data_IF_325172506339
#
_entry.id   IF_325172506339
#
_cell.length_a   1.000
_cell.length_b   1.000
_cell.length_c   1.000
_cell.angle_alpha   90.00
_cell.angle_beta   90.00
_cell.angle_gamma   90.00
#
_symmetry.space_group_name_H-M   'P 1'
#
loop_
_entity.id
_entity.type
_entity.pdbx_description
1 polymer ?
#
# COMPACT_ATOMS: atom_id res chain seq x y z
N UNK A 1 10.83 -48.90 -38.40
CA UNK A 1 10.57 -48.09 -37.75
C UNK A 1 10.14 -48.35 -36.26
N UNK A 2 10.23 -47.60 -35.17
CA UNK A 2 9.93 -47.73 -34.06
C UNK A 2 8.63 -46.68 -34.04
N UNK A 3 7.24 -47.55 -33.93
CA UNK A 3 6.12 -46.34 -33.30
C UNK A 3 6.65 -46.42 -31.80
N UNK A 4 6.81 -44.70 -32.08
CA UNK A 4 6.60 -43.76 -30.37
C UNK A 4 5.46 -44.38 -29.40
N UNK A 5 5.83 -44.97 -28.49
CA UNK A 5 4.87 -45.07 -27.83
C UNK A 5 4.28 -43.90 -26.66
N UNK A 6 3.63 -42.91 -27.57
CA UNK A 6 2.70 -41.85 -27.08
C UNK A 6 1.39 -41.80 -25.87
N UNK A 7 2.24 -42.34 -24.77
CA UNK A 7 1.34 -42.14 -23.29
C UNK A 7 0.56 -40.29 -23.64
N UNK A 8 -0.84 -40.84 -23.46
CA UNK A 8 -1.25 -39.91 -24.04
C UNK A 8 -1.94 -39.53 -22.20
N UNK A 9 -2.32 -38.10 -21.69
CA UNK A 9 -2.51 -37.76 -20.67
C UNK A 9 -4.08 -37.81 -19.90
N UNK A 10 -3.68 -38.79 -18.91
CA UNK A 10 -5.25 -38.88 -18.22
C UNK A 10 -6.39 -37.94 -18.00
N UNK A 11 -7.25 -37.97 -18.18
CA UNK A 11 -8.54 -36.86 -17.81
C UNK A 11 -8.46 -37.12 -15.98
N UNK A 12 -8.48 -37.83 -15.75
CA UNK A 12 -8.03 -38.23 -14.35
C UNK A 12 -7.36 -37.29 -13.63
N UNK A 13 -5.69 -37.32 -14.63
CA UNK A 13 -4.71 -36.56 -14.23
C UNK A 13 -4.59 -35.57 -14.15
N UNK A 14 -5.25 -34.92 -14.81
CA UNK A 14 -6.06 -33.28 -14.99
C UNK A 14 -6.71 -32.90 -14.31
N UNK A 15 -7.37 -33.82 -13.64
CA UNK A 15 -8.47 -33.68 -12.31
C UNK A 15 -8.13 -33.35 -11.35
N UNK A 16 -7.11 -34.29 -10.72
CA UNK A 16 -6.39 -34.47 -9.58
C UNK A 16 -5.28 -33.37 -9.40
N UNK A 17 -4.99 -32.89 -10.51
CA UNK A 17 -4.06 -31.66 -10.75
C UNK A 17 -4.86 -30.45 -10.49
N UNK A 18 -6.02 -30.30 -11.02
CA UNK A 18 -6.74 -28.88 -10.73
C UNK A 18 -7.97 -29.10 -9.39
N UNK A 19 -7.81 -30.56 -8.82
CA UNK A 19 -8.05 -30.18 -7.40
C UNK A 19 -7.44 -29.57 -6.37
N UNK A 20 -5.86 -30.20 -6.23
CA UNK A 20 -5.13 -29.89 -5.38
C UNK A 20 -4.74 -28.55 -5.85
N UNK A 21 -4.55 -27.91 -6.51
CA UNK A 21 -4.52 -26.43 -7.08
C UNK A 21 -5.27 -25.37 -6.58
N UNK A 22 -6.84 -26.08 -6.61
CA UNK A 22 -8.03 -25.50 -6.20
C UNK A 22 -8.06 -25.02 -5.09
N UNK A 23 -7.57 -26.28 -3.99
CA UNK A 23 -7.39 -26.70 -2.45
C UNK A 23 -6.18 -25.44 -1.69
N UNK A 24 -5.78 -25.35 -2.63
CA UNK A 24 -4.54 -24.18 -2.80
C UNK A 24 -4.18 -23.04 -2.54
N UNK A 25 -4.93 -22.63 -4.38
CA UNK A 25 -5.64 -21.22 -4.39
C UNK A 25 -6.70 -21.21 -3.15
N UNK A 26 -7.40 -21.08 -2.40
CA UNK A 26 -8.46 -20.99 -1.69
C UNK A 26 -7.38 -20.63 -0.15
N UNK A 27 -6.52 -21.34 0.16
CA UNK A 27 -5.59 -20.84 1.45
C UNK A 27 -4.70 -19.78 1.09
N UNK A 28 -4.22 -20.14 -0.42
CA UNK A 28 -3.39 -18.83 -0.50
C UNK A 28 -3.90 -17.27 -0.63
N UNK A 29 -4.78 -17.39 -1.13
CA UNK A 29 -5.87 -15.98 -1.30
C UNK A 29 -5.91 -14.63 -0.41
N UNK A 30 -6.60 -15.25 0.61
CA UNK A 30 -6.76 -14.48 1.68
C UNK A 30 -5.20 -13.82 2.73
N UNK A 31 -4.46 -15.12 2.30
CA UNK A 31 -2.80 -14.83 3.12
C UNK A 31 -2.59 -13.36 1.96
N UNK A 32 -2.44 -13.30 0.77
CA UNK A 32 -1.65 -13.04 -0.01
C UNK A 32 -2.27 -11.11 0.03
N UNK A 33 -4.08 -11.39 0.03
CA UNK A 33 -4.58 -10.37 0.26
C UNK A 33 -4.33 -9.23 1.68
N UNK A 34 -4.01 -10.10 2.51
CA UNK A 34 -3.56 -9.69 4.01
C UNK A 34 -2.20 -8.70 4.30
N UNK A 35 -1.14 -10.01 3.15
CA UNK A 35 0.16 -9.36 3.07
C UNK A 35 0.19 -7.82 2.17
N UNK A 36 -0.30 -7.75 0.90
CA UNK A 36 -0.58 -6.71 0.56
C UNK A 36 -1.31 -5.54 1.23
N UNK A 37 -1.99 -5.17 1.77
CA UNK A 37 -2.50 -4.60 2.68
C UNK A 37 -2.11 -3.75 3.35
N UNK A 38 -0.66 -5.06 4.31
CA UNK A 38 0.59 -4.45 4.96
C UNK A 38 1.35 -3.95 4.42
N UNK A 39 1.58 -4.23 3.65
CA UNK A 39 2.92 -3.56 2.44
C UNK A 39 2.00 -2.17 2.03
N UNK A 40 1.19 -1.83 1.56
CA UNK A 40 0.31 -0.62 1.25
C UNK A 40 0.52 0.15 2.58
N UNK A 41 0.09 -0.27 3.94
CA UNK A 41 -0.01 0.35 5.09
C UNK A 41 1.53 1.06 5.33
N UNK A 42 2.41 -0.04 5.00
CA UNK A 42 3.65 0.10 5.74
C UNK A 42 4.67 1.55 4.72
N UNK A 43 3.82 1.57 3.51
CA UNK A 43 4.50 2.25 2.57
C UNK A 43 3.62 3.74 2.47
N UNK A 44 2.66 3.92 3.02
CA UNK A 44 1.94 5.20 3.66
C UNK A 44 2.38 5.69 4.54
N UNK A 45 2.56 5.17 5.55
CA UNK A 45 3.47 5.22 7.06
C UNK A 45 5.12 5.87 6.32
N UNK A 46 5.80 5.35 5.29
CA UNK A 46 7.12 5.97 5.01
C UNK A 46 6.95 7.28 4.59
N UNK A 47 5.88 7.14 3.34
CA UNK A 47 5.49 8.30 2.81
C UNK A 47 5.10 9.45 3.47
N UNK A 48 4.12 9.53 4.70
CA UNK A 48 3.77 10.15 5.47
C UNK A 48 4.59 10.88 6.22
N UNK A 49 5.83 9.86 6.68
CA UNK A 49 6.83 10.33 7.50
C UNK A 49 7.64 11.25 7.15
N UNK A 50 8.02 11.29 5.61
CA UNK A 50 9.20 12.38 4.88
C UNK A 50 8.18 13.47 4.73
N UNK A 51 6.85 13.31 4.20
CA UNK A 51 5.99 14.51 4.05
C UNK A 51 6.01 15.27 5.63
N UNK A 52 5.71 14.58 7.03
CA UNK A 52 5.77 15.16 7.80
C UNK A 52 7.19 15.94 8.40
N UNK A 53 8.50 15.74 8.17
CA UNK A 53 9.36 15.64 8.65
C UNK A 53 9.97 16.94 7.47
N UNK A 54 10.02 16.80 6.43
CA UNK A 54 9.72 18.31 5.32
C UNK A 54 8.42 19.28 5.75
N UNK A 55 7.65 18.86 6.24
CA UNK A 55 6.41 20.00 6.81
C UNK A 55 7.09 20.78 8.37
N UNK A 56 7.66 19.87 8.97
CA UNK A 56 8.14 20.55 9.94
C UNK A 56 9.39 21.43 9.68
N UNK A 57 10.57 21.28 8.65
CA UNK A 57 11.73 21.51 8.07
C UNK A 57 11.28 23.23 7.42
N UNK A 58 9.74 22.98 6.71
CA UNK A 58 9.78 24.39 5.87
C UNK A 58 9.53 25.47 6.92
N UNK A 59 8.92 24.72 7.91
CA UNK A 59 8.16 25.59 8.95
C UNK A 59 9.62 26.33 10.01
N UNK A 60 10.46 25.31 9.96
CA UNK A 60 11.52 26.07 10.83
C UNK A 60 12.12 27.02 9.63
N UNK A 61 12.29 27.07 8.56
CA UNK A 61 12.82 27.99 7.82
C UNK A 61 11.96 29.19 7.46
N UNK A 62 11.05 29.11 7.07
CA UNK A 62 9.97 30.32 7.18
C UNK A 62 9.07 30.51 7.73
N UNK A 63 9.27 29.84 8.87
CA UNK A 63 7.93 30.68 10.41
C UNK A 63 6.36 30.22 9.83
N UNK A 64 6.42 29.60 8.56
CA UNK A 64 5.01 29.47 8.47
C UNK A 64 4.80 27.75 7.79
N UNK A 65 3.47 27.26 7.95
CA UNK A 65 3.38 26.08 7.17
C UNK A 65 3.49 26.25 5.49
N UNK A 66 3.60 25.00 5.26
CA UNK A 66 3.45 24.62 3.65
C UNK A 66 2.01 24.87 3.16
N UNK A 67 1.62 25.75 2.09
CA UNK A 67 0.27 25.74 1.33
C UNK A 67 0.26 24.23 0.49
N UNK A 68 0.99 23.82 -0.60
CA UNK A 68 0.89 22.69 -1.20
C UNK A 68 2.31 21.83 -0.83
N UNK A 69 2.04 20.76 -0.84
CA UNK A 69 2.85 19.18 -0.72
C UNK A 69 4.09 19.27 -2.00
N UNK A 70 3.54 19.95 -3.32
CA UNK A 70 3.67 19.54 -4.72
C UNK A 70 4.95 20.81 -5.05
N UNK A 71 4.59 21.91 -4.59
CA UNK A 71 5.21 23.04 -4.70
C UNK A 71 5.96 23.97 -3.67
N UNK A 72 5.62 23.88 -2.95
CA UNK A 72 6.50 24.36 -1.76
C UNK A 72 7.59 23.35 -0.77
N UNK A 73 6.83 22.05 -1.56
CA UNK A 73 8.20 20.82 -0.61
C UNK A 73 9.30 20.40 -1.86
N UNK A 74 9.77 20.92 -3.15
CA UNK A 74 10.66 20.70 -3.86
C UNK A 74 11.79 20.85 -3.71
N UNK A 75 12.33 21.59 -2.75
CA UNK A 75 13.46 21.79 -1.86
C UNK A 75 13.90 20.89 -1.24
N UNK A 76 12.90 20.47 -0.38
CA UNK A 76 13.04 18.95 0.96
C UNK A 76 12.71 17.57 0.73
N UNK A 77 12.05 17.31 -0.18
CA UNK A 77 12.06 16.21 -0.85
C UNK A 77 12.43 15.74 -2.02
N UNK A 78 13.35 14.86 -2.47
CA UNK A 78 13.71 14.21 -3.79
C UNK A 78 12.66 13.60 -4.20
N UNK A 79 12.13 14.08 -5.44
CA UNK A 79 11.08 13.04 -6.23
C UNK A 79 9.19 13.23 -5.87
N UNK A 80 9.39 14.52 -5.01
CA UNK A 80 7.63 14.61 -4.51
C UNK A 80 6.93 13.96 -5.46
N UNK A 81 7.17 14.45 -6.64
CA UNK A 81 6.20 14.01 -7.66
C UNK A 81 5.50 12.59 -7.74
N UNK A 82 6.95 11.89 -7.25
CA UNK A 82 6.53 10.22 -7.17
C UNK A 82 6.12 9.70 -5.82
N UNK A 83 5.64 10.97 -5.01
CA UNK A 83 4.98 9.97 -3.76
C UNK A 83 3.66 10.13 -3.89
N UNK A 84 3.11 8.80 -4.15
CA UNK A 84 1.75 8.56 -4.53
C UNK A 84 1.63 7.49 -3.53
N UNK A 85 0.21 7.66 -2.55
CA UNK A 85 -0.34 6.32 -2.33
C UNK A 85 -0.54 5.36 -3.23
N UNK A 86 -0.36 3.88 -2.28
CA UNK A 86 -0.92 2.72 -3.20
C UNK A 86 -2.20 2.80 -3.31
N UNK A 87 -2.55 2.44 -4.05
CA UNK A 87 -3.97 2.10 -4.17
C UNK A 87 -4.48 0.39 -3.95
N UNK A 88 -5.87 0.33 -3.20
CA UNK A 88 -5.95 -0.60 -2.58
C UNK A 88 -5.97 -0.63 -1.47
N UNK A 89 -6.42 -2.11 -0.45
CA UNK A 89 -6.48 -1.76 0.95
C UNK A 89 -5.35 -1.38 1.61
N UNK A 90 -5.12 -0.74 2.71
CA UNK A 90 -4.81 -0.06 4.03
C UNK A 90 -5.41 -0.89 5.17
N UNK A 91 -4.81 -0.96 5.92
CA UNK A 91 -5.03 -1.39 7.80
C UNK A 91 -5.25 -0.07 8.14
N UNK A 92 -5.83 -0.17 9.03
CA UNK A 92 -6.54 1.01 10.17
C UNK A 92 -6.17 0.50 12.06
N UNK A 93 -5.50 1.17 12.24
CA UNK A 93 -5.37 0.65 13.84
C UNK A 93 -7.04 0.67 14.47
N UNK A 94 -7.87 0.92 14.20
CA UNK A 94 -8.75 0.53 14.87
C UNK A 94 -9.24 -0.68 14.45
N UNK A 95 -8.82 -1.20 13.62
CA UNK A 95 -8.77 -2.54 12.86
C UNK A 95 -10.23 -3.03 11.75
N UNK A 96 -9.97 -1.91 11.14
CA UNK A 96 -11.04 -1.66 10.12
C UNK A 96 -9.82 -1.82 8.62
N UNK A 97 -10.29 -1.80 7.62
CA UNK A 97 -9.60 -1.38 6.72
C UNK A 97 -10.29 -0.84 5.29
N UNK A 98 -9.34 0.40 5.26
CA UNK A 98 -9.79 1.72 4.45
C UNK A 98 -9.07 1.07 2.88
N UNK A 99 -9.93 1.46 1.89
CA UNK A 99 -9.50 1.24 0.28
C UNK A 99 -9.42 2.69 -0.39
N UNK A 100 -7.91 2.96 -0.71
CA UNK A 100 -7.15 3.79 -1.09
C UNK A 100 -7.19 3.84 -2.59
N UNK A 101 -8.21 5.06 -2.58
CA UNK A 101 -8.22 5.23 -4.14
C UNK A 101 -8.00 6.35 -4.63
N UNK A 102 -7.56 7.54 -3.88
CA UNK A 102 -6.60 8.37 -4.55
C UNK A 102 -5.40 8.81 -4.71
N UNK A 103 -5.18 9.59 -5.47
CA UNK A 103 -3.66 9.72 -6.44
C UNK A 103 -2.73 10.54 -5.59
N UNK A 104 -2.90 11.45 -4.60
CA UNK A 104 -1.89 11.94 -3.84
C UNK A 104 -2.09 11.78 -1.93
N UNK A 105 -1.62 12.90 -1.41
CA UNK A 105 -1.13 12.70 -0.32
C UNK A 105 -1.83 14.24 -0.18
N UNK A 106 -2.92 14.86 1.05
CA UNK A 106 -2.92 15.89 1.33
C UNK A 106 -2.32 16.57 2.49
N UNK A 107 -2.74 17.91 3.02
CA UNK A 107 -2.27 18.17 4.48
C UNK A 107 -4.21 18.46 5.10
N UNK A 108 -3.70 18.83 6.58
CA UNK A 108 -4.17 18.39 7.76
C UNK A 108 -4.57 20.15 7.56
N UNK A 109 -5.96 20.09 8.28
CA UNK A 109 -6.44 21.68 8.58
C UNK A 109 -5.63 22.67 9.07
N UNK A 110 -5.01 22.15 10.17
CA UNK A 110 -3.44 23.11 10.28
C UNK A 110 -2.23 22.82 10.17
N UNK A 111 -2.56 22.10 8.54
CA UNK A 111 -0.97 22.22 8.08
C UNK A 111 0.10 22.00 8.46
N UNK A 112 -0.18 21.06 9.22
CA UNK A 112 0.97 20.69 10.73
C UNK A 112 1.34 19.30 10.43
N UNK A 113 0.63 18.86 9.30
CA UNK A 113 0.36 16.64 9.24
C UNK A 113 0.10 16.25 7.68
N UNK A 114 0.46 15.09 7.04
CA UNK A 114 0.34 15.23 5.63
C UNK A 114 -1.14 13.87 6.19
N UNK A 115 -2.01 13.64 5.35
CA UNK A 115 -2.97 13.24 5.36
C UNK A 115 -2.74 11.91 4.42
N UNK A 116 -3.58 10.82 4.18
CA UNK A 116 -3.64 9.94 3.20
C UNK A 116 -4.61 9.70 3.24
N UNK A 117 -6.28 10.30 2.46
CA UNK A 117 -7.34 10.18 2.15
C UNK A 117 -8.21 10.41 3.76
N UNK A 118 -7.74 11.68 4.19
CA UNK A 118 -8.32 11.80 5.51
C UNK A 118 -7.51 11.42 6.72
N UNK A 119 -6.88 10.63 6.48
CA UNK A 119 -6.15 9.89 7.52
C UNK A 119 -4.85 10.14 8.39
N UNK A 120 -3.89 10.29 9.56
CA UNK A 120 -3.12 10.55 10.10
C UNK A 120 -1.82 9.35 9.93
N UNK A 121 -0.94 9.73 9.48
CA UNK A 121 0.32 8.37 10.12
C UNK A 121 0.33 7.83 11.27
N UNK A 122 -0.60 7.81 12.44
CA UNK A 122 -0.91 7.61 13.67
C UNK A 122 -2.44 6.59 13.60
N UNK A 123 -3.33 6.71 12.05
CA UNK A 123 -4.15 5.85 12.18
C UNK A 123 -4.05 4.83 11.39
N UNK A 124 -2.58 4.56 10.67
CA UNK A 124 -2.47 3.22 9.73
C UNK A 124 -1.68 2.45 10.64
N UNK A 125 -1.88 1.03 10.88
CA UNK A 125 -1.27 0.16 11.50
C UNK A 125 -2.36 -1.30 11.27
N UNK A 126 -1.51 -1.73 12.06
CA UNK A 126 -2.05 -2.88 12.99
C UNK A 126 -2.94 -2.85 14.22
N UNK A 127 -4.30 -3.51 14.41
CA UNK A 127 -5.13 -3.21 15.25
C UNK A 127 -4.06 -3.33 16.62
N UNK A 128 -3.65 -2.62 17.15
CA UNK A 128 -2.91 -2.56 19.10
C UNK A 128 -3.97 -3.45 19.42
N UNK A 129 -3.06 -4.76 20.27
CA UNK A 129 -3.97 -5.49 21.07
C UNK A 129 -4.94 -5.33 21.86
#
# INVERSE_FOLDING_TARGET
MKLGNQKGFTLLELLLVMSIIGVLAMVAVPRFTGAVALANTSKIQADLNVLNSAIVLYEAEHGSYPKNLTTDMKDYIQDAEKLKPPKGKCLLRDGTTVEITETGYTLSEDKSQALCQSHTITDFGRKDK
#
